data_IF_285823468465
#
_entry.id   IF_285823468465
#
_cell.length_a   1.000
_cell.length_b   1.000
_cell.length_c   1.000
_cell.angle_alpha   90.00
_cell.angle_beta   90.00
_cell.angle_gamma   90.00
#
_symmetry.space_group_name_H-M   'P 1'
#
loop_
_entity.id
_entity.type
_entity.pdbx_description
1 polymer ?
#
# COMPACT_ATOMS: atom_id res chain seq x y z
N UNK A 1 -46.05 14.60 -49.75
CA UNK A 1 -44.67 14.02 -49.16
C UNK A 1 -43.26 14.92 -49.55
N UNK A 2 -43.95 16.03 -48.82
CA UNK A 2 -42.14 17.27 -49.15
C UNK A 2 -42.50 18.18 -47.55
N UNK A 3 -41.12 17.76 -46.83
CA UNK A 3 -40.92 18.72 -45.33
C UNK A 3 -41.27 20.22 -45.53
N UNK A 4 -41.57 20.99 -44.75
CA UNK A 4 -41.35 22.16 -43.99
C UNK A 4 -40.41 21.97 -43.19
N UNK A 5 -39.03 22.61 -43.98
CA UNK A 5 -38.22 23.14 -43.07
C UNK A 5 -38.60 24.15 -42.65
N UNK A 6 -38.71 24.23 -41.31
CA UNK A 6 -38.77 25.50 -40.05
C UNK A 6 -37.48 26.01 -39.49
N UNK A 7 -36.66 26.85 -39.75
CA UNK A 7 -35.43 27.57 -39.62
C UNK A 7 -36.00 27.72 -38.09
N UNK A 8 -35.49 27.03 -36.75
CA UNK A 8 -35.04 27.66 -35.98
C UNK A 8 -33.81 27.79 -35.46
N UNK A 9 -33.58 29.47 -35.42
CA UNK A 9 -32.53 30.12 -35.09
C UNK A 9 -32.28 29.41 -33.60
N UNK A 10 -31.59 28.83 -33.60
CA UNK A 10 -30.62 28.41 -31.86
C UNK A 10 -30.05 29.60 -31.52
N UNK A 11 -30.39 30.48 -31.17
CA UNK A 11 -29.45 31.65 -30.25
C UNK A 11 -28.47 30.69 -29.60
N UNK A 12 -26.91 30.24 -29.51
CA UNK A 12 -26.40 30.19 -28.94
C UNK A 12 -25.52 30.97 -27.91
N UNK A 13 -26.61 30.87 -26.71
CA UNK A 13 -25.93 31.69 -25.20
C UNK A 13 -24.69 31.04 -24.93
N UNK A 14 -23.52 32.02 -26.02
CA UNK A 14 -22.35 31.52 -25.24
C UNK A 14 -22.15 31.95 -23.70
N UNK A 15 -22.25 31.40 -22.83
CA UNK A 15 -22.31 31.57 -21.69
C UNK A 15 -20.50 31.40 -21.42
N UNK A 16 -20.06 32.75 -21.28
CA UNK A 16 -18.94 33.24 -21.19
C UNK A 16 -19.07 32.81 -19.86
N UNK A 17 -18.29 31.89 -19.13
CA UNK A 17 -18.29 31.59 -17.73
C UNK A 17 -17.12 32.50 -17.50
N UNK A 18 -17.21 33.43 -17.01
CA UNK A 18 -16.51 34.39 -16.22
C UNK A 18 -15.13 33.20 -15.75
N UNK A 19 -13.95 33.42 -16.47
CA UNK A 19 -12.79 33.15 -15.28
C UNK A 19 -12.52 34.26 -14.41
N UNK A 20 -13.30 33.48 -13.20
CA UNK A 20 -13.35 33.65 -11.87
C UNK A 20 -11.67 33.03 -11.17
N UNK A 21 -11.00 34.70 -11.39
CA UNK A 21 -9.88 34.47 -10.38
C UNK A 21 -9.70 33.70 -9.55
N UNK A 22 -9.67 32.42 -9.47
CA UNK A 22 -9.65 31.84 -8.07
C UNK A 22 -8.24 31.86 -7.13
N UNK A 23 -8.41 32.96 -6.02
CA UNK A 23 -6.96 33.17 -5.63
C UNK A 23 -6.61 32.03 -5.02
N UNK A 24 -5.10 31.88 -5.25
CA UNK A 24 -4.19 30.75 -4.98
C UNK A 24 -4.51 30.71 -3.30
N UNK A 25 -4.00 29.71 -2.84
CA UNK A 25 -4.35 29.10 -1.67
C UNK A 25 -2.87 29.20 -0.62
N UNK A 26 -2.19 30.57 -0.83
CA UNK A 26 -0.87 30.31 0.04
C UNK A 26 -0.40 29.99 1.03
N UNK A 27 -1.66 29.53 2.11
CA UNK A 27 -1.31 29.04 3.20
C UNK A 27 -0.82 27.47 3.12
N UNK A 28 -1.42 26.68 2.13
CA UNK A 28 -1.28 25.32 1.57
C UNK A 28 -0.20 25.43 -0.12
N UNK A 29 -0.15 26.27 -0.39
CA UNK A 29 1.45 26.62 -1.08
C UNK A 29 2.82 26.38 0.00
N UNK A 30 2.79 27.36 0.91
CA UNK A 30 3.76 27.45 1.96
C UNK A 30 4.10 26.11 2.47
N UNK A 31 2.59 25.51 2.72
CA UNK A 31 3.40 24.25 3.45
C UNK A 31 3.39 23.10 2.46
N UNK A 32 3.06 22.59 1.07
CA UNK A 32 3.87 22.32 -0.05
C UNK A 32 5.37 22.58 0.08
N UNK A 33 5.41 23.94 -0.04
CA UNK A 33 7.11 23.89 -0.23
C UNK A 33 7.82 23.66 1.05
N UNK A 34 7.37 23.41 2.39
CA UNK A 34 8.25 23.19 3.25
C UNK A 34 7.70 21.23 3.15
N UNK A 35 6.97 20.72 2.57
CA UNK A 35 6.94 19.05 2.16
C UNK A 35 8.07 18.90 1.52
N UNK A 36 8.37 19.95 0.12
CA UNK A 36 9.13 19.70 -1.06
C UNK A 36 10.42 19.96 -0.41
N UNK A 37 10.75 20.52 0.15
CA UNK A 37 11.76 20.63 1.07
C UNK A 37 12.33 19.37 2.18
N UNK A 38 11.18 19.37 3.34
CA UNK A 38 11.79 18.05 3.60
C UNK A 38 11.76 16.68 2.98
N UNK A 39 11.41 16.72 1.37
CA UNK A 39 11.35 15.39 1.17
C UNK A 39 12.70 15.28 -0.03
N UNK A 40 13.52 16.16 0.06
CA UNK A 40 14.57 16.24 -0.79
C UNK A 40 15.66 16.37 -0.15
N UNK A 41 15.70 16.91 1.25
CA UNK A 41 16.78 17.33 2.29
C UNK A 41 17.68 16.21 2.39
N UNK A 42 17.43 14.92 2.56
CA UNK A 42 18.40 14.29 2.93
C UNK A 42 18.84 13.36 1.65
N UNK A 43 17.95 14.02 0.31
CA UNK A 43 18.26 12.88 -0.77
C UNK A 43 19.41 14.16 -1.80
N UNK A 44 18.99 15.48 -1.45
CA UNK A 44 20.41 16.48 -1.78
C UNK A 44 21.98 16.05 -1.05
N UNK A 45 22.00 15.22 0.15
CA UNK A 45 23.46 14.92 0.24
C UNK A 45 24.05 13.76 -0.27
N UNK A 46 23.19 13.09 -1.18
CA UNK A 46 23.51 12.11 -1.54
C UNK A 46 24.23 12.37 -3.22
N UNK A 47 23.69 13.71 -3.47
CA UNK A 47 24.15 14.17 -4.72
C UNK A 47 25.49 14.62 -4.98
N UNK A 48 25.82 14.34 -6.19
CA UNK A 48 27.24 14.08 -6.68
C UNK A 48 27.82 15.66 -6.69
N UNK A 49 26.70 16.57 -7.20
CA UNK A 49 27.02 17.94 -7.95
C UNK A 49 26.54 19.11 -6.75
N UNK A 50 26.13 18.49 -5.09
CA UNK A 50 26.47 19.08 -4.21
C UNK A 50 27.40 19.79 -3.68
N UNK A 51 27.75 20.97 -3.29
CA UNK A 51 29.04 21.05 -3.16
C UNK A 51 29.29 20.82 -1.32
N UNK A 52 30.52 20.73 -0.97
CA UNK A 52 30.77 19.97 0.14
C UNK A 52 30.22 21.05 1.59
N UNK A 53 30.13 22.42 1.71
CA UNK A 53 29.76 23.41 1.98
C UNK A 53 28.22 22.91 2.10
N UNK A 54 27.54 23.21 1.25
CA UNK A 54 26.11 23.05 1.04
C UNK A 54 25.56 21.81 1.93
N UNK A 55 26.45 20.20 1.91
CA UNK A 55 26.10 19.06 2.59
C UNK A 55 26.41 19.78 3.98
N UNK A 56 27.26 20.40 4.63
CA UNK A 56 27.65 20.87 5.59
C UNK A 56 26.65 21.37 6.19
N UNK A 57 25.94 22.53 5.99
CA UNK A 57 24.80 23.44 6.02
C UNK A 57 23.26 22.17 6.12
N UNK A 58 23.14 21.23 5.11
CA UNK A 58 22.29 20.43 5.65
C UNK A 58 22.68 19.59 6.91
N UNK A 59 23.50 19.09 6.99
CA UNK A 59 23.84 18.27 7.83
C UNK A 59 23.61 19.21 9.75
N UNK A 60 24.48 20.31 9.18
CA UNK A 60 23.70 21.31 10.62
C UNK A 60 22.30 21.33 10.75
N UNK A 61 21.69 21.78 9.78
CA UNK A 61 20.36 21.96 9.52
C UNK A 61 19.45 20.41 10.63
N UNK A 62 19.61 19.88 10.08
CA UNK A 62 18.58 17.96 10.27
C UNK A 62 20.00 17.76 11.46
N UNK A 63 20.77 18.43 11.97
CA UNK A 63 21.89 17.71 13.76
C UNK A 63 21.68 16.27 13.24
N UNK A 64 22.85 16.37 12.18
CA UNK A 64 23.15 14.87 11.65
C UNK A 64 25.04 15.21 11.33
N UNK A 65 25.58 13.99 11.92
CA UNK A 65 26.88 13.66 11.62
C UNK A 65 27.40 13.62 10.32
N UNK A 66 28.28 13.09 9.80
CA UNK A 66 29.02 12.78 8.92
C UNK A 66 29.13 10.97 9.07
N UNK A 67 29.40 10.70 9.88
CA UNK A 67 28.33 8.96 10.40
C UNK A 67 27.45 8.48 9.77
N UNK A 68 25.95 9.77 10.85
CA UNK A 68 24.97 9.37 10.46
C UNK A 68 24.31 9.43 8.80
N UNK A 69 25.08 10.42 7.95
CA UNK A 69 24.91 10.41 6.50
C UNK A 69 25.53 8.59 5.73
N UNK A 70 26.77 8.34 6.04
CA UNK A 70 27.58 6.97 5.75
C UNK A 70 26.51 6.09 6.41
N UNK A 71 26.01 6.09 7.78
CA UNK A 71 25.35 4.48 8.16
C UNK A 71 23.83 4.38 7.96
N UNK A 72 22.89 5.82 8.26
CA UNK A 72 21.76 6.23 8.29
C UNK A 72 21.30 6.97 7.34
N UNK A 73 21.72 7.12 6.48
CA UNK A 73 20.86 8.15 5.44
C UNK A 73 19.81 7.59 4.59
N UNK A 74 19.59 6.10 4.06
CA UNK A 74 18.57 5.61 3.63
C UNK A 74 17.37 5.28 4.83
N UNK A 75 17.97 5.34 6.26
CA UNK A 75 16.53 5.13 7.25
C UNK A 75 16.18 6.54 7.95
N UNK A 76 17.04 7.62 7.66
CA UNK A 76 16.37 8.90 7.62
C UNK A 76 15.53 9.32 6.28
N UNK A 77 15.79 8.69 5.07
CA UNK A 77 14.78 8.87 4.14
C UNK A 77 13.69 8.47 4.67
N UNK A 78 13.92 6.88 4.42
CA UNK A 78 12.69 6.60 4.55
C UNK A 78 11.44 7.00 5.99
N UNK A 79 12.29 7.65 6.86
CA UNK A 79 11.23 7.95 8.24
C UNK A 79 10.70 8.85 7.50
N UNK A 80 11.38 10.37 6.96
CA UNK A 80 11.07 11.50 6.37
C UNK A 80 10.24 11.41 5.38
N UNK A 81 9.93 10.31 4.31
CA UNK A 81 9.01 9.94 3.27
C UNK A 81 8.03 9.36 3.99
N UNK A 82 7.59 9.23 5.16
CA UNK A 82 6.98 8.49 5.85
C UNK A 82 5.68 9.41 6.13
N UNK A 83 6.72 10.51 6.98
CA UNK A 83 6.09 11.53 7.93
C UNK A 83 5.76 12.61 6.20
N UNK A 84 6.01 12.39 5.67
CA UNK A 84 5.48 13.69 4.40
C UNK A 84 4.59 12.91 3.53
N UNK A 85 4.28 12.22 3.67
CA UNK A 85 3.48 10.99 2.96
C UNK A 85 2.05 11.18 4.36
N UNK A 86 2.54 11.07 5.29
CA UNK A 86 1.20 11.41 6.11
C UNK A 86 0.69 13.02 5.71
N UNK A 87 1.36 13.50 5.80
CA UNK A 87 1.14 15.27 5.32
C UNK A 87 -0.21 15.28 4.32
N UNK A 88 0.08 14.66 3.14
CA UNK A 88 0.27 14.64 1.97
C UNK A 88 -1.32 14.00 1.62
N UNK A 89 -1.17 12.82 2.26
CA UNK A 89 -2.53 12.11 2.91
C UNK A 89 -3.61 13.05 3.42
N UNK A 90 -3.34 13.93 4.31
CA UNK A 90 -4.37 14.91 4.89
C UNK A 90 -4.43 15.99 3.87
N UNK A 91 -3.52 16.32 3.32
CA UNK A 91 -4.24 17.72 2.32
C UNK A 91 -5.11 16.62 0.92
N UNK A 92 -4.44 15.32 0.63
CA UNK A 92 -5.61 14.77 -0.12
C UNK A 92 -6.73 14.81 0.05
N UNK A 93 -6.90 14.47 1.58
CA UNK A 93 -8.33 13.62 1.98
C UNK A 93 -8.98 15.42 2.03
N UNK A 94 -8.45 16.66 2.73
CA UNK A 94 -9.14 17.74 2.80
C UNK A 94 -9.47 18.43 1.54
N UNK A 95 -8.78 18.72 0.11
CA UNK A 95 -8.63 19.23 -0.70
C UNK A 95 -8.45 18.72 -2.09
N UNK A 96 -8.35 17.31 -1.94
CA UNK A 96 -8.14 16.43 -3.29
C UNK A 96 -6.22 16.53 -3.60
N UNK A 97 -6.05 16.61 -4.88
CA UNK A 97 -5.15 16.96 -5.42
C UNK A 97 -4.87 18.35 -5.45
N UNK A 98 -4.33 18.93 -4.70
CA UNK A 98 -3.13 20.71 -4.79
C UNK A 98 -2.34 20.59 -6.04
N UNK A 99 -3.70 20.84 -6.92
CA UNK A 99 -3.10 21.24 -8.28
C UNK A 99 -2.56 22.63 -8.58
N UNK A 100 -2.24 23.04 -9.57
CA UNK A 100 -2.14 24.28 -9.94
C UNK A 100 -2.90 25.43 -9.85
N UNK A 101 -4.25 24.85 -10.53
CA UNK A 101 -5.38 25.63 -9.82
C UNK A 101 -5.10 26.55 -8.13
N UNK A 102 -5.39 25.36 -7.33
CA UNK A 102 -5.27 25.58 -6.19
C UNK A 102 -4.19 25.98 -5.51
N UNK A 103 -2.71 25.84 -6.07
CA UNK A 103 -1.30 26.03 -5.02
C UNK A 103 -0.89 27.06 -6.06
N UNK A 104 -1.01 27.18 -7.64
CA UNK A 104 0.23 27.05 -8.32
C UNK A 104 1.34 26.42 -8.73
N UNK A 105 2.07 26.95 -9.62
CA UNK A 105 3.35 26.58 -9.87
C UNK A 105 4.76 27.01 -9.06
N UNK A 106 5.88 26.35 -8.69
CA UNK A 106 5.67 24.94 -8.91
C UNK A 106 5.19 24.00 -8.11
N UNK A 107 4.80 24.51 -6.70
CA UNK A 107 4.54 23.64 -5.56
C UNK A 107 3.01 22.52 -5.73
N UNK A 108 2.24 22.72 -7.26
CA UNK A 108 1.62 21.68 -7.64
C UNK A 108 2.06 20.09 -8.20
N UNK A 109 3.08 20.58 -8.22
CA UNK A 109 3.86 18.88 -8.03
C UNK A 109 4.49 18.25 -7.00
N UNK A 110 4.32 18.97 -5.71
CA UNK A 110 5.07 18.70 -4.45
C UNK A 110 4.12 17.14 -3.84
N UNK A 111 2.89 16.73 -4.09
CA UNK A 111 1.67 15.80 -3.75
C UNK A 111 2.59 14.80 -4.90
N UNK A 112 2.53 15.28 -5.77
CA UNK A 112 3.00 13.71 -6.82
C UNK A 112 4.53 13.31 -6.02
N UNK A 113 5.79 14.57 -6.24
CA UNK A 113 6.78 13.92 -5.73
C UNK A 113 7.12 12.99 -4.48
N UNK A 114 6.49 13.20 -3.07
CA UNK A 114 6.17 12.34 -1.81
C UNK A 114 5.34 11.21 -2.26
N UNK A 115 4.57 10.85 -3.32
CA UNK A 115 3.72 9.67 -3.81
C UNK A 115 4.63 9.13 -4.28
N UNK A 116 5.52 9.68 -5.37
CA UNK A 116 6.32 8.76 -6.28
C UNK A 116 7.42 8.02 -5.39
N UNK A 117 7.82 8.40 -3.91
CA UNK A 117 8.64 8.14 -3.28
C UNK A 117 8.36 6.93 -2.08
N UNK A 118 6.39 6.75 -1.85
CA UNK A 118 5.88 6.29 -1.31
C UNK A 118 5.79 4.62 -1.86
N UNK A 119 5.51 3.47 -1.17
CA UNK A 119 5.44 2.43 -1.31
C UNK A 119 3.93 2.29 -1.69
N UNK A 120 3.04 3.06 -1.60
CA UNK A 120 1.39 3.71 -1.92
C UNK A 120 1.14 4.41 -3.53
N UNK A 121 1.92 3.85 -4.32
CA UNK A 121 1.88 4.39 -6.27
C UNK A 121 0.46 4.27 -5.87
N UNK A 122 0.26 2.76 -6.21
CA UNK A 122 -0.92 2.02 -6.92
C UNK A 122 -2.54 2.92 -6.22
N UNK A 123 -1.98 3.58 -5.32
CA UNK A 123 -3.35 4.03 -4.20
C UNK A 123 -3.92 5.16 -5.05
N UNK A 124 -2.71 5.75 -5.47
CA UNK A 124 -3.00 7.04 -5.87
C UNK A 124 -3.07 7.63 -7.40
N UNK A 125 -2.56 6.55 -8.33
CA UNK A 125 -2.77 6.49 -9.55
C UNK A 125 -4.16 7.21 -10.48
N UNK A 126 -5.09 6.81 -9.86
CA UNK A 126 -6.51 7.61 -10.23
C UNK A 126 -6.25 8.92 -10.19
N UNK A 127 -6.49 9.18 -8.39
CA UNK A 127 -6.26 10.83 -8.27
C UNK A 127 -5.23 12.21 -9.23
N UNK A 128 -4.08 11.16 -9.64
CA UNK A 128 -3.01 11.50 -10.40
C UNK A 128 -3.45 11.58 -11.57
N UNK A 129 -4.02 10.27 -12.21
CA UNK A 129 -4.92 10.60 -13.86
C UNK A 129 -5.58 11.53 -14.00
N UNK A 130 -6.48 12.08 -12.67
CA UNK A 130 -7.58 13.05 -12.96
C UNK A 130 -6.99 14.60 -12.80
N UNK A 131 -6.10 14.62 -12.20
CA UNK A 131 -4.92 16.17 -12.06
C UNK A 131 -4.82 16.20 -13.32
N UNK A 132 -3.95 15.04 -13.76
CA UNK A 132 -3.37 15.01 -14.96
C UNK A 132 -4.43 15.87 -16.22
N UNK A 133 -5.51 15.10 -16.25
CA UNK A 133 -6.74 15.16 -16.98
C UNK A 133 -7.17 16.86 -17.57
N UNK A 134 -7.19 16.95 -16.10
CA UNK A 134 -7.60 18.73 -15.54
C UNK A 134 -6.74 19.31 -15.88
N UNK A 135 -4.97 19.01 -16.63
CA UNK A 135 -4.02 20.14 -16.57
C UNK A 135 -3.47 20.55 -15.68
N UNK A 136 -4.22 20.06 -14.15
CA UNK A 136 -2.98 20.56 -12.86
C UNK A 136 -1.69 19.95 -12.39
N UNK A 137 -1.58 19.13 -13.32
CA UNK A 137 0.02 18.66 -13.16
C UNK A 137 0.21 18.05 -14.74
N UNK A 138 1.67 18.26 -15.31
CA UNK A 138 2.05 17.70 -16.33
C UNK A 138 2.06 16.24 -16.43
N UNK A 139 1.42 15.27 -17.90
CA UNK A 139 0.97 14.37 -18.20
C UNK A 139 1.85 13.75 -18.13
N UNK A 140 3.69 13.67 -18.11
CA UNK A 140 4.63 13.32 -17.98
C UNK A 140 5.03 12.65 -16.40
N UNK A 141 4.28 13.11 -15.47
CA UNK A 141 4.46 12.75 -14.00
C UNK A 141 3.37 11.63 -14.14
N UNK A 142 2.27 11.80 -14.52
CA UNK A 142 1.49 10.29 -14.54
C UNK A 142 2.42 9.24 -15.25
N UNK A 143 3.13 9.85 -16.47
CA UNK A 143 3.76 8.71 -17.29
C UNK A 143 5.02 7.62 -16.67
N UNK A 144 5.74 8.71 -15.43
CA UNK A 144 6.76 8.11 -15.12
C UNK A 144 6.31 7.25 -13.64
N UNK A 145 4.95 7.65 -12.71
CA UNK A 145 4.17 6.86 -12.28
C UNK A 145 3.51 5.86 -12.52
N UNK A 146 3.40 5.70 -13.92
CA UNK A 146 2.83 4.43 -14.59
C UNK A 146 4.06 3.44 -15.02
N UNK A 147 4.76 3.61 -15.36
CA UNK A 147 6.58 3.58 -15.42
C UNK A 147 6.59 2.45 -13.98
N UNK A 148 6.80 3.10 -13.40
CA UNK A 148 7.04 2.31 -11.84
C UNK A 148 6.01 1.71 -11.47
N UNK A 149 4.58 1.55 -11.57
CA UNK A 149 3.49 0.67 -11.56
C UNK A 149 3.96 -0.78 -12.19
N UNK A 150 4.53 -0.25 -13.30
CA UNK A 150 4.77 -1.36 -14.16
C UNK A 150 5.45 -2.48 -13.66
N UNK A 151 6.82 -1.60 -13.73
CA UNK A 151 8.03 -2.11 -13.29
C UNK A 151 7.82 -2.97 -12.15
N UNK A 152 7.39 -2.62 -11.08
CA UNK A 152 6.95 -3.17 -9.81
C UNK A 152 5.99 -4.64 -10.49
N UNK A 153 4.77 -4.28 -10.66
CA UNK A 153 4.01 -5.40 -11.34
C UNK A 153 4.65 -6.65 -11.98
N UNK A 154 6.07 -6.30 -12.42
CA UNK A 154 7.30 -7.29 -13.06
C UNK A 154 6.95 -7.02 -14.47
N UNK A 155 6.26 -5.77 -15.41
CA UNK A 155 5.63 -5.82 -16.42
C UNK A 155 6.22 -4.79 -17.47
N UNK A 156 6.57 -4.82 -18.96
CA UNK A 156 7.46 -3.55 -19.30
C UNK A 156 6.71 -2.32 -19.21
N UNK A 157 7.80 -1.66 -19.14
CA UNK A 157 7.27 0.04 -19.18
C UNK A 157 7.00 0.72 -20.65
N UNK A 158 6.33 1.80 -20.75
CA UNK A 158 5.89 2.46 -21.72
C UNK A 158 6.70 3.31 -22.11
N UNK A 159 7.07 4.39 -21.50
CA UNK A 159 8.12 5.50 -21.95
C UNK A 159 9.83 5.23 -21.28
N UNK A 160 9.68 4.50 -20.63
CA UNK A 160 11.50 4.24 -19.99
C UNK A 160 11.90 5.05 -19.04
N UNK A 161 10.92 5.23 -18.18
CA UNK A 161 11.67 6.27 -17.22
C UNK A 161 11.99 5.38 -15.73
N UNK A 162 12.59 4.12 -15.74
CA UNK A 162 12.62 3.28 -14.25
C UNK A 162 14.02 2.60 -15.17
N UNK A 163 14.64 2.52 -14.31
CA UNK A 163 15.77 1.61 -14.21
C UNK A 163 16.06 0.87 -13.47
N UNK A 164 16.78 -0.16 -13.46
CA UNK A 164 16.97 -1.40 -12.39
C UNK A 164 18.74 -1.66 -12.06
N UNK A 165 19.11 -1.93 -11.65
CA UNK A 165 20.83 -2.28 -10.46
C UNK A 165 20.08 -3.82 -9.74
N UNK A 166 20.51 -4.95 -10.07
CA UNK A 166 20.84 -6.14 -9.20
C UNK A 166 22.10 -5.80 -8.03
N UNK A 167 21.61 -5.98 -6.64
CA UNK A 167 22.92 -6.27 -6.05
C UNK A 167 22.85 -8.05 -5.33
N UNK A 168 24.01 -8.55 -5.78
CA UNK A 168 24.19 -10.01 -5.31
C UNK A 168 24.72 -10.14 -4.03
N UNK A 169 25.21 -8.75 -2.93
CA UNK A 169 25.37 -9.11 -2.08
C UNK A 169 27.28 -8.78 -1.49
N UNK A 170 27.75 -8.66 -3.67
CA UNK A 170 29.39 -8.32 -3.43
C UNK A 170 29.05 -7.45 -4.40
N UNK A 171 28.72 -7.32 -5.20
CA UNK A 171 28.50 -6.20 -6.31
C UNK A 171 27.28 -5.90 -7.09
N UNK A 172 27.35 -4.45 -7.04
CA UNK A 172 25.78 -4.02 -8.27
C UNK A 172 26.53 -4.27 -9.46
N UNK A 173 25.23 -4.88 -10.26
CA UNK A 173 25.07 -5.09 -11.34
C UNK A 173 25.49 -3.60 -12.37
N UNK A 174 25.76 -3.55 -13.18
CA UNK A 174 26.13 -2.81 -14.59
C UNK A 174 24.07 -2.07 -14.43
N UNK A 175 23.71 -0.95 -14.42
CA UNK A 175 22.50 -0.22 -14.17
C UNK A 175 21.76 -0.58 -15.63
N UNK A 176 20.43 -1.05 -15.44
CA UNK A 176 19.47 -1.15 -16.83
C UNK A 176 18.38 0.12 -16.86
N UNK A 177 18.01 0.67 -18.69
CA UNK A 177 16.58 0.73 -18.47
C UNK A 177 15.56 -0.27 -18.32
N UNK A 178 14.72 -0.23 -16.85
CA UNK A 178 14.06 -1.64 -17.42
C UNK A 178 13.43 -2.07 -18.68
N UNK A 179 12.49 -3.34 -19.35
CA UNK A 179 12.52 -3.24 -20.52
C UNK A 179 11.04 -2.67 -20.73
N UNK A 180 11.10 -2.03 -22.16
CA UNK A 180 10.14 -1.39 -23.05
C UNK A 180 9.43 -1.53 -23.57
N UNK A 181 7.98 -1.66 -23.45
CA UNK A 181 7.35 -2.49 -24.41
C UNK A 181 7.46 -2.78 -25.71
N UNK A 182 7.44 -0.76 -26.43
CA UNK A 182 7.32 -0.49 -27.40
C UNK A 182 8.74 0.60 -27.86
N UNK A 183 10.07 -0.22 -27.90
CA UNK A 183 11.33 0.96 -27.68
C UNK A 183 11.38 1.04 -29.32
N UNK A 184 10.81 0.82 -30.46
CA UNK A 184 10.70 1.55 -31.73
C UNK A 184 10.01 2.95 -31.30
N UNK A 185 9.34 2.91 -31.19
CA UNK A 185 7.91 4.07 -30.91
C UNK A 185 8.42 5.11 -29.55
N UNK A 186 8.93 4.26 -28.73
CA UNK A 186 9.35 4.99 -26.87
C UNK A 186 9.70 6.52 -26.98
N UNK A 187 10.17 6.98 -28.09
CA UNK A 187 10.73 8.17 -28.22
C UNK A 187 9.58 9.40 -29.04
N UNK A 188 9.00 8.66 -29.59
CA UNK A 188 7.55 9.42 -30.03
C UNK A 188 6.41 9.51 -28.51
N UNK A 189 6.73 8.58 -28.01
CA UNK A 189 5.36 8.44 -26.59
C UNK A 189 6.38 9.15 -26.08
N UNK A 190 7.22 9.16 -25.61
CA UNK A 190 7.87 10.37 -24.84
C UNK A 190 7.76 11.61 -24.88
N UNK A 191 7.78 12.29 -26.15
CA UNK A 191 7.30 13.51 -27.10
C UNK A 191 6.29 14.23 -26.76
N UNK A 192 5.10 13.43 -26.95
CA UNK A 192 3.67 13.25 -26.89
C UNK A 192 3.51 13.47 -25.12
N UNK A 193 3.85 12.35 -24.50
CA UNK A 193 3.55 12.71 -22.57
C UNK A 193 4.76 14.00 -22.41
N UNK A 194 5.17 14.44 -22.86
CA UNK A 194 5.75 16.05 -22.51
C UNK A 194 7.57 16.13 -22.37
N UNK A 195 7.64 14.48 -22.11
CA UNK A 195 9.53 14.42 -22.07
C UNK A 195 10.63 15.54 -23.05
N UNK A 196 11.36 15.72 -22.62
CA UNK A 196 12.51 16.66 -23.70
C UNK A 196 13.44 16.26 -24.21
N UNK A 197 13.60 14.83 -23.14
CA UNK A 197 14.47 13.29 -23.99
C UNK A 197 14.56 12.61 -24.67
N UNK A 198 14.96 12.26 -25.51
CA UNK A 198 14.88 10.80 -25.91
C UNK A 198 15.45 9.74 -24.63
N UNK A 199 14.96 8.10 -24.37
CA UNK A 199 15.21 7.18 -23.68
C UNK A 199 16.72 7.02 -23.28
N UNK A 200 17.83 7.22 -24.61
CA UNK A 200 18.72 7.39 -24.52
C UNK A 200 19.78 8.45 -24.08
N UNK A 201 19.45 9.24 -24.12
CA UNK A 201 19.87 10.50 -23.31
C UNK A 201 19.38 10.51 -21.58
N UNK A 202 18.41 10.38 -21.35
CA UNK A 202 17.81 10.27 -20.23
C UNK A 202 18.60 9.44 -19.05
N UNK A 203 19.19 7.81 -19.60
CA UNK A 203 19.86 6.79 -19.37
C UNK A 203 21.22 7.19 -19.09
N UNK A 204 21.73 8.23 -20.29
CA UNK A 204 23.17 8.85 -19.60
C UNK A 204 22.94 9.96 -18.70
N UNK A 205 21.66 10.59 -18.61
CA UNK A 205 21.85 11.66 -17.14
C UNK A 205 21.56 10.81 -15.82
N UNK A 206 20.86 9.70 -15.98
CA UNK A 206 20.77 8.93 -14.73
C UNK A 206 22.38 7.72 -14.32
N UNK A 207 22.88 7.52 -15.37
CA UNK A 207 23.74 6.76 -15.07
C UNK A 207 25.20 7.23 -15.64
N UNK A 208 25.47 7.82 -15.87
CA UNK A 208 26.33 8.76 -16.65
C UNK A 208 26.85 8.75 -18.04
N UNK A 209 27.76 9.60 -18.94
CA UNK A 209 27.80 10.12 -20.05
C UNK A 209 28.27 8.70 -21.11
N UNK A 210 28.70 7.43 -20.16
CA UNK A 210 29.39 6.37 -20.37
C UNK A 210 28.16 5.21 -20.95
N UNK A 211 27.28 5.57 -20.44
CA UNK A 211 25.87 4.53 -20.38
C UNK A 211 25.61 4.43 -22.02
N UNK A 212 25.59 2.80 -22.25
CA UNK A 212 24.41 3.17 -23.30
C UNK A 212 23.45 1.98 -23.32
N UNK A 213 22.50 2.50 -23.78
CA UNK A 213 21.14 1.99 -23.53
C UNK A 213 21.10 1.13 -24.68
N UNK A 214 20.83 -0.39 -24.02
CA UNK A 214 20.47 -1.69 -24.15
C UNK A 214 18.65 -2.05 -24.31
N UNK A 215 18.45 -2.66 -25.36
CA UNK A 215 17.16 -2.68 -24.56
C UNK A 215 17.02 -4.46 -24.40
N UNK A 216 16.57 -4.44 -23.86
CA UNK A 216 16.70 -5.85 -23.17
C UNK A 216 15.27 -6.15 -22.94
N UNK A 217 15.22 -7.46 -23.02
CA UNK A 217 13.48 -8.50 -22.90
C UNK A 217 13.35 -8.37 -21.46
N UNK A 218 11.71 -8.46 -21.31
CA UNK A 218 11.47 -8.67 -19.75
C UNK A 218 12.23 -10.01 -19.19
N UNK A 219 11.96 -11.00 -20.37
CA UNK A 219 12.94 -12.36 -19.71
C UNK A 219 14.65 -12.32 -19.71
N UNK A 220 14.85 -11.44 -20.48
CA UNK A 220 16.59 -11.14 -19.75
C UNK A 220 16.58 -10.91 -18.47
N UNK A 221 15.79 -9.59 -17.70
CA UNK A 221 15.78 -8.77 -16.64
C UNK A 221 15.60 -9.63 -15.54
N UNK A 222 14.11 -10.58 -15.86
CA UNK A 222 13.88 -11.57 -14.81
C UNK A 222 14.97 -12.65 -14.39
N UNK A 223 15.87 -12.91 -15.30
CA UNK A 223 16.88 -13.78 -15.07
C UNK A 223 17.84 -13.06 -14.09
N UNK A 224 18.51 -11.73 -14.50
CA UNK A 224 19.27 -11.31 -13.97
C UNK A 224 18.51 -11.14 -11.87
N UNK A 225 17.18 -11.12 -12.04
CA UNK A 225 16.71 -10.67 -11.04
C UNK A 225 16.62 -12.03 -9.63
N UNK A 226 17.05 -13.51 -10.44
CA UNK A 226 16.98 -14.79 -9.65
C UNK A 226 15.04 -15.00 -10.00
N UNK A 227 14.51 -13.97 -10.39
CA UNK A 227 13.01 -14.43 -10.32
C UNK A 227 12.92 -15.32 -11.37
N UNK A 228 11.99 -17.06 -11.26
CA UNK A 228 11.69 -17.86 -11.78
C UNK A 228 10.72 -17.20 -12.58
N UNK A 229 11.07 -17.17 -14.17
CA UNK A 229 9.42 -16.92 -15.03
C UNK A 229 8.28 -18.35 -14.12
N UNK A 230 7.08 -17.22 -13.86
CA UNK A 230 5.83 -18.45 -13.67
C UNK A 230 4.85 -17.53 -14.85
N UNK A 231 5.20 -18.73 -15.78
CA UNK A 231 4.63 -18.44 -16.62
C UNK A 231 3.02 -17.90 -16.30
N UNK A 232 3.20 -16.52 -16.53
CA UNK A 232 1.60 -15.59 -16.53
C UNK A 232 0.86 -16.56 -17.45
N UNK A 233 0.14 -17.24 -16.92
CA UNK A 233 -1.42 -17.60 -17.15
C UNK A 233 -2.18 -16.46 -17.11
N UNK A 234 -3.09 -16.20 -18.06
CA UNK A 234 -4.02 -14.81 -18.33
C UNK A 234 -4.93 -15.19 -16.87
N UNK A 235 -5.08 -14.41 -15.93
CA UNK A 235 -6.05 -14.48 -14.46
C UNK A 235 -7.08 -15.16 -14.82
N UNK A 236 -7.84 -15.48 -13.72
CA UNK A 236 -9.01 -16.58 -14.07
C UNK A 236 -9.75 -15.07 -13.38
N UNK A 237 -10.78 -14.46 -14.34
CA UNK A 237 -11.31 -13.32 -14.05
C UNK A 237 -12.52 -13.91 -13.08
N UNK A 238 -13.25 -14.59 -13.48
CA UNK A 238 -14.43 -15.00 -12.85
C UNK A 238 -14.10 -16.02 -11.64
N UNK A 239 -13.09 -16.13 -11.28
CA UNK A 239 -12.46 -16.37 -10.02
C UNK A 239 -12.40 -15.22 -9.30
N UNK A 240 -11.90 -14.77 -9.92
CA UNK A 240 -11.13 -13.22 -9.27
C UNK A 240 -12.45 -12.38 -9.05
N UNK A 241 -13.67 -12.15 -9.66
CA UNK A 241 -14.93 -11.51 -8.82
C UNK A 241 -15.67 -12.31 -8.16
N UNK A 242 -15.90 -13.62 -8.50
CA UNK A 242 -16.35 -14.54 -7.08
C UNK A 242 -15.61 -14.24 -5.60
N UNK A 243 -14.48 -14.01 -5.49
CA UNK A 243 -13.34 -14.19 -4.59
C UNK A 243 -13.58 -12.39 -4.19
N UNK A 244 -13.73 -11.69 -4.92
CA UNK A 244 -14.27 -10.18 -4.46
C UNK A 244 -15.66 -10.27 -3.68
N UNK A 245 -16.20 -10.36 -4.13
CA UNK A 245 -17.60 -11.38 -3.95
C UNK A 245 -17.68 -11.79 -2.29
N UNK A 246 -16.77 -12.65 -2.16
CA UNK A 246 -16.46 -13.74 -1.14
C UNK A 246 -15.95 -12.50 0.19
N UNK A 247 -14.96 -11.06 -0.24
CA UNK A 247 -14.34 -10.59 0.17
C UNK A 247 -15.26 -10.14 1.00
N UNK A 248 -15.65 -8.77 0.46
CA UNK A 248 -16.92 -8.27 0.67
C UNK A 248 -17.72 -8.98 1.53
N UNK A 249 -18.35 -9.79 1.83
CA UNK A 249 -19.33 -10.80 2.35
C UNK A 249 -18.31 -10.62 3.27
N UNK A 250 -17.53 -11.57 3.53
CA UNK A 250 -16.60 -11.25 4.88
C UNK A 250 -16.32 -9.76 5.68
N UNK A 251 -16.56 -9.35 5.13
CA UNK A 251 -15.39 -8.14 6.14
C UNK A 251 -17.11 -7.00 6.26
N UNK A 252 -17.88 -7.19 5.30
CA UNK A 252 -19.26 -5.98 5.02
C UNK A 252 -19.63 -5.69 6.82
N UNK A 253 -19.55 -7.28 7.76
CA UNK A 253 -20.74 -6.89 8.91
C UNK A 253 -19.47 -6.52 10.00
N UNK A 254 -18.32 -7.12 9.80
CA UNK A 254 -17.34 -6.46 10.80
C UNK A 254 -16.82 -5.11 10.47
N UNK A 255 -17.31 -4.32 9.67
CA UNK A 255 -17.03 -3.12 9.09
C UNK A 255 -18.16 -1.73 10.22
N UNK A 256 -19.47 -2.53 10.47
CA UNK A 256 -19.95 -2.17 11.46
C UNK A 256 -19.83 -1.96 12.50
N UNK A 257 -18.19 -2.61 12.87
CA UNK A 257 -18.04 -2.68 14.33
C UNK A 257 -17.08 -1.87 14.45
N UNK A 258 -16.18 -1.45 13.41
CA UNK A 258 -15.30 -0.17 13.32
C UNK A 258 -15.34 1.00 14.29
N UNK A 259 -14.54 1.41 15.11
CA UNK A 259 -14.44 2.58 15.70
C UNK A 259 -14.93 3.98 14.86
N UNK A 260 -13.97 3.74 13.83
CA UNK A 260 -13.86 4.85 12.57
C UNK A 260 -15.18 4.92 11.41
N UNK A 261 -16.08 4.06 11.49
CA UNK A 261 -16.71 4.04 10.65
C UNK A 261 -17.67 5.29 10.36
N UNK A 262 -18.01 5.95 9.22
CA UNK A 262 -18.82 6.87 9.50
C UNK A 262 -20.14 7.00 9.11
N UNK A 263 -21.15 8.19 9.69
CA UNK A 263 -22.32 7.60 9.51
C UNK A 263 -23.08 7.15 8.56
N UNK A 264 -22.55 7.66 7.44
CA UNK A 264 -22.89 7.23 5.56
C UNK A 264 -22.57 5.98 5.32
N UNK A 265 -21.74 5.78 5.57
CA UNK A 265 -21.45 4.43 5.27
C UNK A 265 -21.90 3.38 5.89
N UNK A 266 -22.23 3.55 7.13
CA UNK A 266 -23.16 3.03 8.17
C UNK A 266 -24.37 2.78 7.48
N UNK A 267 -24.93 3.65 7.05
CA UNK A 267 -26.22 3.62 6.70
C UNK A 267 -26.29 3.19 5.49
N UNK A 268 -25.23 2.94 4.16
CA UNK A 268 -25.34 2.46 3.17
C UNK A 268 -25.16 1.19 3.41
N UNK A 269 -24.66 0.38 4.68
CA UNK A 269 -24.12 -0.99 4.78
C UNK A 269 -25.64 -1.36 5.12
N UNK A 270 -26.50 -0.85 6.13
CA UNK A 270 -27.64 -1.26 7.04
C UNK A 270 -28.98 -1.12 5.61
N UNK A 271 -28.79 -0.25 4.89
CA UNK A 271 -29.74 -0.18 3.54
C UNK A 271 -29.36 -1.68 2.94
N UNK A 272 -28.10 -1.52 2.43
CA UNK A 272 -27.61 -2.89 1.18
C UNK A 272 -28.00 -3.88 2.11
N UNK A 273 -27.48 -4.08 2.99
CA UNK A 273 -28.21 -5.80 4.31
C UNK A 273 -29.60 -5.31 4.43
N UNK A 274 -30.20 -5.06 4.24
CA UNK A 274 -32.13 -4.77 5.02
C UNK A 274 -31.87 -4.78 6.23
N UNK A 275 -30.31 -4.42 7.25
CA UNK A 275 -30.54 -4.58 8.56
C UNK A 275 -31.74 -3.96 9.05
N UNK A 276 -32.28 -4.75 10.24
CA UNK A 276 -33.22 -4.33 11.24
C UNK A 276 -32.34 -3.29 12.81
N UNK A 277 -32.98 -2.67 13.40
CA UNK A 277 -32.18 -1.99 14.60
C UNK A 277 -32.25 -2.69 15.37
N UNK A 278 -32.35 -3.94 16.13
CA UNK A 278 -31.83 -5.03 16.39
C UNK A 278 -30.70 -5.87 15.99
N UNK A 279 -30.84 -6.29 14.10
CA UNK A 279 -29.34 -6.48 13.85
C UNK A 279 -28.50 -5.87 13.89
N UNK A 280 -28.28 -4.51 13.95
CA UNK A 280 -27.22 -3.55 14.39
C UNK A 280 -26.77 -3.43 16.00
N UNK A 281 -27.79 -3.50 16.73
CA UNK A 281 -27.47 -3.57 18.23
C UNK A 281 -26.90 -4.65 18.94
N UNK A 282 -27.56 -5.63 18.74
CA UNK A 282 -27.60 -7.51 19.23
C UNK A 282 -27.38 -8.17 18.48
N UNK A 283 -27.58 -8.52 17.23
CA UNK A 283 -27.57 -9.72 16.44
C UNK A 283 -26.58 -9.34 15.39
N UNK A 284 -25.74 -8.85 15.30
CA UNK A 284 -24.43 -8.29 14.87
C UNK A 284 -23.47 -9.26 14.53
N UNK A 285 -23.20 -10.05 15.31
CA UNK A 285 -22.22 -11.20 16.18
C UNK A 285 -22.87 -12.47 15.22
N UNK A 286 -24.11 -12.66 15.12
CA UNK A 286 -25.06 -13.78 14.78
C UNK A 286 -24.99 -13.81 13.37
N UNK A 287 -24.78 -12.29 12.80
CA UNK A 287 -24.86 -12.42 11.19
C UNK A 287 -23.69 -12.65 10.93
N UNK A 288 -22.34 -11.85 12.10
CA UNK A 288 -20.93 -12.50 11.29
C UNK A 288 -20.68 -13.93 11.16
N UNK A 289 -21.25 -14.53 12.60
CA UNK A 289 -20.98 -15.96 12.38
C UNK A 289 -21.52 -16.74 11.36
N UNK A 290 -23.07 -16.57 11.18
CA UNK A 290 -23.39 -17.16 9.98
C UNK A 290 -23.13 -17.08 8.28
N UNK A 291 -22.53 -15.60 8.42
CA UNK A 291 -21.63 -15.34 6.92
C UNK A 291 -20.64 -16.13 6.89
N UNK A 292 -19.72 -15.74 7.71
CA UNK A 292 -18.45 -16.55 8.11
C UNK A 292 -18.39 -18.84 7.43
N UNK A 293 -19.92 -19.16 7.93
CA UNK A 293 -19.99 -20.36 8.03
C UNK A 293 -20.35 -20.69 6.01
N UNK A 294 -21.01 -19.65 5.74
CA UNK A 294 -21.57 -19.21 4.11
C UNK A 294 -20.48 -19.09 3.01
N UNK A 295 -19.67 -17.89 3.56
CA UNK A 295 -18.48 -18.31 2.98
C UNK A 295 -17.30 -19.30 2.63
N UNK A 296 -17.10 -20.19 4.61
CA UNK A 296 -16.18 -21.22 4.52
C UNK A 296 -16.72 -21.88 3.54
N UNK A 297 -18.18 -22.68 3.26
CA UNK A 297 -18.51 -23.73 2.17
C UNK A 297 -18.47 -23.06 0.89
N UNK A 298 -17.73 -22.18 0.38
CA UNK A 298 -17.58 -21.37 -0.93
C UNK A 298 -16.00 -21.40 -0.75
N UNK A 299 -15.45 -21.19 0.00
CA UNK A 299 -14.21 -21.23 0.17
C UNK A 299 -13.01 -22.64 0.05
N UNK A 300 -14.13 -23.49 0.78
CA UNK A 300 -13.57 -24.69 0.58
C UNK A 300 -13.99 -25.45 -0.82
N UNK A 301 -14.50 -25.26 -1.55
CA UNK A 301 -15.25 -25.90 -2.79
C UNK A 301 -13.77 -25.22 -3.62
N UNK A 302 -13.72 -23.99 -3.76
CA UNK A 302 -12.67 -23.08 -4.35
C UNK A 302 -11.47 -24.01 -4.02
N UNK A 303 -11.12 -24.02 -2.74
CA UNK A 303 -9.67 -25.09 -2.55
C UNK A 303 -9.69 -26.30 -3.06
N UNK A 304 -10.63 -27.01 -3.00
CA UNK A 304 -10.82 -28.61 -3.76
C UNK A 304 -10.64 -27.93 -5.39
N UNK A 305 -10.90 -27.67 -6.09
CA UNK A 305 -11.11 -27.01 -7.34
C UNK A 305 -9.63 -26.71 -7.98
N UNK A 306 -8.98 -25.64 -6.84
CA UNK A 306 -8.07 -24.69 -7.80
C UNK A 306 -6.73 -24.86 -6.60
N UNK A 307 -6.78 -25.11 -5.17
CA UNK A 307 -5.94 -24.93 -4.27
C UNK A 307 -5.74 -23.76 -4.04
N UNK A 308 -4.69 -23.44 -3.14
CA UNK A 308 -5.06 -21.72 -2.66
C UNK A 308 -4.89 -21.05 -4.02
N UNK A 309 -5.93 -20.21 -4.32
CA UNK A 309 -5.84 -18.98 -5.40
C UNK A 309 -4.99 -17.55 -5.02
N UNK A 310 -3.64 -18.36 -5.61
CA UNK A 310 -3.02 -17.16 -5.09
C UNK A 310 -2.77 -15.95 -5.91
N UNK A 311 -1.64 -15.18 -6.00
CA UNK A 311 -1.63 -13.72 -6.89
C UNK A 311 -1.52 -14.32 -8.14
N UNK A 312 -0.31 -15.32 -8.83
CA UNK A 312 -0.46 -15.47 -9.86
C UNK A 312 -1.88 -16.28 -10.39
N UNK A 313 -2.84 -16.43 -9.69
CA UNK A 313 -4.21 -17.15 -10.17
C UNK A 313 -4.68 -15.86 -10.76
N UNK A 314 -5.09 -15.22 -9.29
CA UNK A 314 -6.03 -14.09 -9.27
C UNK A 314 -5.42 -12.86 -9.11
N UNK A 315 -4.83 -12.81 -9.20
CA UNK A 315 -4.29 -11.14 -8.70
C UNK A 315 -4.37 -10.61 -7.31
N UNK A 316 -3.81 -9.57 -7.05
CA UNK A 316 -4.29 -8.75 -5.88
C UNK A 316 -5.26 -8.00 -6.41
N UNK A 317 -6.19 -7.42 -5.51
CA UNK A 317 -5.71 -7.75 -3.59
C UNK A 317 -6.83 -9.36 -3.53
N UNK A 318 -7.85 -9.78 -4.35
CA UNK A 318 -8.13 -11.00 -4.47
C UNK A 318 -7.89 -12.18 -4.00
N UNK A 319 -6.82 -12.70 -4.20
CA UNK A 319 -5.90 -13.74 -3.68
C UNK A 319 -5.97 -13.58 -1.94
N UNK A 320 -5.91 -12.09 -1.35
CA UNK A 320 -6.44 -12.50 -0.13
C UNK A 320 -7.77 -12.94 0.42
N UNK A 321 -8.70 -13.26 -0.17
CA UNK A 321 -10.33 -13.58 -0.11
C UNK A 321 -10.08 -14.97 0.68
N UNK A 322 -9.84 -15.60 0.26
CA UNK A 322 -9.05 -17.28 0.89
C UNK A 322 -8.74 -17.03 2.48
N UNK A 323 -7.76 -16.21 2.32
CA UNK A 323 -6.96 -16.21 3.94
C UNK A 323 -7.88 -15.94 4.63
N UNK A 324 -8.73 -14.47 4.40
CA UNK A 324 -9.75 -13.84 5.55
C UNK A 324 -10.82 -14.74 6.02
N UNK A 325 -10.99 -15.57 5.10
CA UNK A 325 -12.34 -16.66 5.55
C UNK A 325 -11.42 -17.33 6.21
N UNK A 326 -10.82 -18.41 5.93
CA UNK A 326 -10.19 -19.14 7.23
C UNK A 326 -9.95 -18.41 8.06
N UNK A 327 -9.15 -17.37 7.90
CA UNK A 327 -8.91 -16.68 9.72
C UNK A 327 -9.84 -16.77 10.66
N UNK A 328 -10.83 -16.42 9.70
CA UNK A 328 -12.36 -16.22 10.54
C UNK A 328 -13.34 -17.43 11.08
N UNK A 329 -12.53 -18.77 10.33
CA UNK A 329 -13.00 -20.19 10.52
C UNK A 329 -12.77 -20.80 11.88
N UNK A 330 -13.18 -22.35 12.16
CA UNK A 330 -12.80 -22.90 13.21
C UNK A 330 -12.19 -23.86 11.96
N UNK A 331 -11.13 -24.19 11.28
CA UNK A 331 -10.44 -24.77 10.68
C UNK A 331 -9.28 -23.97 10.19
N UNK A 332 -8.62 -23.53 10.84
CA UNK A 332 -7.39 -22.76 10.73
C UNK A 332 -5.86 -23.93 10.60
N UNK A 333 -6.28 -24.81 11.62
CA UNK A 333 -5.09 -25.91 11.67
C UNK A 333 -5.12 -26.70 10.32
N UNK A 334 -6.87 -27.26 9.83
CA UNK A 334 -6.70 -27.63 8.35
C UNK A 334 -6.37 -27.16 7.71
N UNK A 335 -6.09 -26.18 7.54
CA UNK A 335 -5.90 -25.19 6.02
C UNK A 335 -4.18 -24.45 6.63
N UNK A 336 -3.90 -24.55 7.47
CA UNK A 336 -2.13 -23.73 8.18
C UNK A 336 -1.65 -24.42 6.77
N UNK A 337 -1.36 -25.69 6.45
CA UNK A 337 -0.29 -26.06 5.60
C UNK A 337 -0.39 -25.60 3.87
N UNK A 338 -1.68 -25.21 3.97
CA UNK A 338 -2.12 -24.93 2.55
C UNK A 338 -1.77 -23.03 2.10
N UNK A 339 -1.80 -22.29 3.63
CA UNK A 339 -1.28 -21.19 3.89
C UNK A 339 -0.10 -20.87 3.82
N UNK A 340 0.92 -21.75 4.89
CA UNK A 340 2.23 -21.81 4.56
C UNK A 340 2.78 -21.95 2.82
N UNK A 341 1.87 -23.37 2.18
CA UNK A 341 2.63 -23.41 1.02
C UNK A 341 2.68 -21.89 0.28
N UNK A 342 1.43 -21.22 0.22
CA UNK A 342 0.95 -20.37 -0.66
C UNK A 342 2.17 -19.01 -0.27
N UNK A 343 2.54 -19.15 0.85
CA UNK A 343 3.43 -18.07 1.46
C UNK A 343 4.83 -18.56 0.65
N UNK A 344 5.26 -19.30 1.14
CA UNK A 344 6.78 -19.82 0.53
C UNK A 344 6.70 -20.01 -1.03
N UNK A 345 5.34 -20.17 -1.62
CA UNK A 345 5.34 -19.49 -3.24
C UNK A 345 5.32 -18.25 -3.28
N UNK A 346 5.21 -17.30 -2.63
CA UNK A 346 4.89 -15.68 -2.50
C UNK A 346 3.65 -16.11 -3.30
N UNK A 347 2.89 -15.92 -3.33
CA UNK A 347 1.46 -16.17 -3.76
C UNK A 347 0.59 -16.07 -3.11
N UNK A 348 1.09 -15.47 -1.59
CA UNK A 348 0.48 -14.64 -0.10
C UNK A 348 1.41 -14.26 0.88
N UNK A 349 1.42 -12.94 1.38
CA UNK A 349 2.40 -12.59 1.86
C UNK A 349 2.75 -12.89 2.96
N UNK A 350 3.92 -13.56 3.55
CA UNK A 350 4.40 -14.42 4.79
C UNK A 350 4.15 -14.13 6.07
N UNK A 351 3.84 -12.76 6.13
CA UNK A 351 2.97 -12.41 7.73
C UNK A 351 1.50 -13.05 7.80
N UNK A 352 0.98 -13.09 6.53
CA UNK A 352 -0.16 -13.91 7.01
C UNK A 352 -0.17 -14.98 7.13
N UNK A 353 0.38 -15.76 7.05
CA UNK A 353 0.92 -17.37 7.65
C UNK A 353 1.37 -17.35 9.27
N UNK A 354 2.69 -15.98 9.22
CA UNK A 354 2.51 -16.29 10.66
C UNK A 354 1.27 -15.80 11.49
N UNK A 355 0.60 -14.76 10.97
CA UNK A 355 -0.30 -14.58 11.76
C UNK A 355 -1.17 -15.82 11.96
N UNK A 356 -1.79 -16.35 10.78
CA UNK A 356 -2.43 -17.59 11.37
C UNK A 356 -1.67 -18.70 12.50
N UNK A 357 -0.79 -19.13 12.16
CA UNK A 357 -0.08 -19.80 13.20
C UNK A 357 0.27 -19.20 14.46
N UNK A 358 0.13 -18.10 14.78
CA UNK A 358 0.33 -17.34 16.69
C UNK A 358 -1.25 -17.46 16.83
N UNK A 359 -1.87 -17.31 15.95
CA UNK A 359 -3.70 -17.73 16.45
C UNK A 359 -3.83 -19.10 16.54
N UNK A 360 -3.38 -20.21 15.63
CA UNK A 360 -3.52 -21.59 16.35
C UNK A 360 -3.05 -21.73 17.29
N UNK A 361 -1.82 -21.54 18.26
CA UNK A 361 -0.80 -21.32 19.11
C UNK A 361 -1.55 -21.26 19.76
N UNK A 362 -1.98 -19.72 20.08
CA UNK A 362 -2.63 -19.14 20.93
C UNK A 362 -4.10 -19.66 21.77
N UNK A 363 -4.52 -20.11 20.77
CA UNK A 363 -6.18 -21.03 20.74
C UNK A 363 -5.65 -22.98 21.68
N UNK A 364 -4.99 -22.87 21.03
CA UNK A 364 -4.02 -24.29 21.62
C UNK A 364 -3.15 -24.19 22.76
N UNK A 365 -2.93 -22.61 23.92
CA UNK A 365 -2.30 -22.19 24.81
C UNK A 365 -0.63 -22.96 24.96
N UNK A 366 -0.49 -22.00 23.19
CA UNK A 366 0.83 -22.36 23.77
C UNK A 366 1.55 -20.53 23.51
N UNK A 367 2.90 -20.76 23.47
CA UNK A 367 3.42 -19.22 22.62
C UNK A 367 3.49 -19.12 21.61
N UNK A 368 2.92 -17.87 20.92
CA UNK A 368 3.13 -18.21 19.91
C UNK A 368 4.76 -17.73 19.23
N UNK A 369 4.87 -16.80 18.19
CA UNK A 369 6.36 -17.11 17.19
C UNK A 369 6.26 -15.49 16.95
N UNK A 370 5.54 -15.04 16.96
CA UNK A 370 5.74 -13.79 15.83
C UNK A 370 4.85 -12.33 16.59
N UNK A 371 4.50 -12.70 17.72
CA UNK A 371 3.80 -11.52 18.64
C UNK A 371 2.49 -11.22 18.00
N UNK A 372 1.96 -11.89 17.07
CA UNK A 372 0.42 -11.31 16.44
C UNK A 372 -0.89 -11.05 17.16
N UNK A 373 -0.91 -12.12 18.38
CA UNK A 373 -1.99 -12.12 19.25
C UNK A 373 -1.79 -11.38 20.01
N UNK A 374 -3.13 -10.60 20.73
CA UNK A 374 -3.55 -9.75 21.60
C UNK A 374 -4.97 -10.94 22.10
N UNK A 375 -5.01 -10.62 23.49
CA UNK A 375 -5.58 -11.58 24.58
C UNK A 375 -6.04 -10.54 25.42
N UNK A 376 -7.93 -9.98 26.01
CA UNK A 376 -7.92 -9.01 26.79
C UNK A 376 -8.51 -10.22 27.61
N UNK A 377 -8.22 -9.86 29.56
CA UNK A 377 -9.27 -10.50 30.72
C UNK A 377 -10.53 -9.13 30.78
N UNK A 378 -11.24 -9.34 31.45
CA UNK A 378 -12.50 -8.47 32.13
C UNK A 378 -12.64 -8.94 33.47
N UNK A 379 -12.45 -7.60 33.87
CA UNK A 379 -12.73 -7.99 35.44
C UNK A 379 -13.54 -6.72 35.89
N UNK A 380 -14.71 -7.35 36.80
CA UNK A 380 -15.23 -6.30 37.28
C UNK A 380 -15.22 -6.14 38.57
N UNK A 381 -14.44 -4.76 39.23
CA UNK A 381 -14.37 -4.21 40.27
C UNK A 381 -15.28 -2.85 40.81
N UNK A 382 -15.83 -3.08 41.58
CA UNK A 382 -16.54 -1.57 42.23
C UNK A 382 -17.97 -1.60 41.50
N UNK A 383 -18.30 -2.00 40.49
CA UNK A 383 -19.36 -1.93 39.42
C UNK A 383 -18.45 -1.09 38.23
N UNK A 384 -17.19 -0.92 38.31
CA UNK A 384 -16.55 -0.78 37.23
C UNK A 384 -16.09 -2.00 36.14
N UNK A 385 -16.22 -1.62 34.93
CA UNK A 385 -15.16 -2.98 34.36
C UNK A 385 -14.08 -2.90 33.80
N UNK A 386 -13.17 -3.16 34.69
CA UNK A 386 -11.42 -3.27 34.03
C UNK A 386 -10.98 -4.18 32.90
N UNK A 387 -10.50 -3.77 31.82
CA UNK A 387 -9.95 -4.47 31.40
C UNK A 387 -8.40 -4.71 30.69
N UNK A 388 -8.04 -5.68 30.79
CA UNK A 388 -6.54 -5.43 30.97
C UNK A 388 -6.29 -6.59 29.39
N UNK A 389 -5.29 -5.91 28.45
CA UNK A 389 -5.26 -6.67 27.23
C UNK A 389 -3.33 -7.03 27.42
N UNK A 390 -2.79 -7.72 26.78
CA UNK A 390 -1.66 -8.08 26.83
C UNK A 390 -1.55 -8.75 25.53
N UNK A 391 -0.30 -8.39 24.93
CA UNK A 391 0.75 -10.00 23.78
C UNK A 391 0.15 -11.23 24.40
N UNK A 392 0.10 -12.05 23.60
CA UNK A 392 0.31 -13.66 24.32
C UNK A 392 1.70 -13.87 24.43
N UNK A 393 1.57 -14.44 25.08
CA UNK A 393 3.60 -14.93 25.40
C UNK A 393 4.13 -15.65 24.20
N UNK A 394 5.23 -14.53 24.25
CA UNK A 394 6.23 -15.30 22.92
C UNK A 394 7.26 -16.27 23.11
N UNK A 395 7.60 -16.86 22.48
CA UNK A 395 8.49 -18.08 22.63
C UNK A 395 10.02 -17.40 23.14
N UNK A 396 10.39 -16.42 21.31
CA UNK A 396 11.38 -15.45 21.82
C UNK A 396 11.07 -14.38 21.57
N UNK A 397 11.31 -13.60 23.02
CA UNK A 397 10.51 -12.35 22.83
C UNK A 397 12.27 -11.28 22.74
N UNK A 398 13.29 -11.99 23.07
CA UNK A 398 14.16 -11.03 22.70
C UNK A 398 14.90 -10.71 20.95
N UNK A 399 14.00 -11.79 20.60
CA UNK A 399 14.31 -12.00 19.16
C UNK A 399 13.49 -11.87 18.12
N UNK A 400 12.20 -11.44 19.06
CA UNK A 400 10.69 -11.84 17.92
C UNK A 400 10.59 -10.40 16.90
N UNK A 401 11.39 -9.10 17.08
CA UNK A 401 11.17 -7.88 16.39
C UNK A 401 12.45 -8.16 15.20
N UNK A 402 13.56 -8.89 15.04
CA UNK A 402 14.15 -9.48 14.30
C UNK A 402 13.76 -10.55 13.07
N UNK A 403 12.45 -11.34 13.79
CA UNK A 403 11.87 -12.22 13.16
C UNK A 403 10.66 -11.74 12.65
N UNK A 404 9.94 -10.79 13.28
CA UNK A 404 9.20 -9.76 12.59
C UNK A 404 9.54 -9.01 10.98
N UNK A 405 10.64 -8.41 11.17
CA UNK A 405 10.82 -7.63 10.46
C UNK A 405 11.55 -8.98 9.02
N UNK A 406 11.90 -9.81 9.31
CA UNK A 406 12.37 -10.89 7.88
C UNK A 406 10.80 -11.70 8.01
N UNK A 407 9.65 -11.49 8.55
CA UNK A 407 8.41 -11.82 8.25
C UNK A 407 7.30 -10.87 7.72
N UNK A 408 8.13 -10.06 7.20
CA UNK A 408 7.27 -8.61 6.81
C UNK A 408 6.09 -7.51 7.08
N UNK A 409 6.96 -7.90 8.59
CA UNK A 409 6.10 -6.94 9.66
C UNK A 409 6.53 -5.85 9.73
N UNK A 410 5.92 -4.49 9.38
CA UNK A 410 6.40 -3.16 9.62
C UNK A 410 6.86 -2.95 10.56
N UNK A 411 6.52 -3.55 11.83
CA UNK A 411 5.92 -2.38 13.07
C UNK A 411 6.90 -3.45 14.25
N UNK A 412 7.62 -3.01 15.11
CA UNK A 412 8.10 -3.64 16.43
C UNK A 412 7.08 -4.45 17.26
N UNK A 413 7.30 -5.06 18.06
CA UNK A 413 6.31 -5.88 18.86
C UNK A 413 5.45 -4.86 19.91
N UNK A 414 6.41 -4.07 20.27
CA UNK A 414 6.03 -2.58 20.74
C UNK A 414 4.66 -1.32 20.46
N UNK A 415 5.46 -1.53 19.23
CA UNK A 415 4.17 -0.59 18.16
C UNK A 415 3.21 -1.04 18.17
N UNK A 416 4.01 -2.85 17.88
CA UNK A 416 2.17 -3.18 18.03
C UNK A 416 1.33 -3.39 19.23
N UNK A 417 1.67 -3.46 20.00
CA UNK A 417 0.83 -3.70 21.34
C UNK A 417 0.12 -2.05 21.72
N UNK A 418 0.86 -1.09 21.34
CA UNK A 418 0.43 0.55 21.46
C UNK A 418 -0.61 0.57 20.19
N UNK A 419 -0.32 0.24 19.07
CA UNK A 419 -1.06 0.68 18.19
C UNK A 419 -2.51 -0.03 17.72
N UNK A 420 -2.37 -1.78 17.87
CA UNK A 420 -3.79 -2.54 18.03
C UNK A 420 -4.23 -2.72 19.19
N UNK A 421 -3.53 -2.50 20.66
CA UNK A 421 -3.91 -3.03 21.60
C UNK A 421 -4.43 -1.54 22.80
N UNK A 422 -3.50 -0.44 22.69
CA UNK A 422 -3.27 0.72 22.83
C UNK A 422 -3.00 0.46 24.73
N UNK A 423 -1.64 -0.42 24.56
CA UNK A 423 -0.96 -0.52 25.72
C UNK A 423 0.54 -0.79 25.75
N UNK A 424 0.98 -0.59 26.41
CA UNK A 424 2.73 -1.26 26.39
C UNK A 424 3.22 -2.54 26.73
N UNK A 425 3.74 -2.94 25.69
CA UNK A 425 3.84 -4.41 25.95
C UNK A 425 4.97 -4.48 26.97
N UNK A 426 4.77 -5.78 27.20
CA UNK A 426 4.93 -6.51 28.69
C UNK A 426 5.00 -7.79 28.38
N UNK A 427 6.11 -8.53 28.91
CA UNK A 427 6.32 -10.42 28.37
C UNK A 427 5.71 -10.32 29.42
N UNK A 428 5.11 -11.64 29.07
CA UNK A 428 4.37 -12.60 30.07
C UNK A 428 4.76 -13.90 29.33
N UNK A 429 5.03 -14.99 30.33
CA UNK A 429 5.05 -16.30 31.00
C UNK A 429 3.53 -16.87 30.13
N UNK A 430 4.06 -17.84 29.91
CA UNK A 430 2.64 -18.93 29.11
C UNK A 430 1.69 -19.05 30.54
N UNK A 431 2.48 -19.55 31.53
CA UNK A 431 1.60 -19.61 33.22
C UNK A 431 1.28 -18.29 33.35
N UNK A 432 1.98 -17.40 33.51
CA UNK A 432 1.27 -16.05 33.86
C UNK A 432 -0.10 -15.78 32.57
N UNK A 433 0.10 -16.18 31.54
CA UNK A 433 -1.39 -15.51 31.04
C UNK A 433 -1.95 -16.46 31.03
N UNK A 434 -2.30 -17.85 31.23
CA UNK A 434 -2.79 -18.29 31.59
C UNK A 434 -3.54 -18.66 33.17
N UNK A 435 -2.82 -18.01 34.24
CA UNK A 435 -3.44 -17.56 35.22
C UNK A 435 -4.43 -16.23 35.08
N UNK A 436 -3.97 -15.64 34.28
CA UNK A 436 -4.67 -14.40 33.92
C UNK A 436 -6.29 -14.95 33.50
N UNK A 437 -6.12 -15.77 32.74
CA UNK A 437 -7.24 -16.18 31.96
C UNK A 437 -8.05 -17.07 33.12
N UNK A 438 -8.22 -17.78 34.41
CA UNK A 438 -8.08 -18.48 35.21
C UNK A 438 -9.16 -17.39 36.51
N UNK A 439 -8.62 -16.55 36.50
CA UNK A 439 -8.96 -15.68 37.63
C UNK A 439 -10.43 -15.08 37.29
N UNK A 440 -11.11 -15.81 36.53
CA UNK A 440 -12.74 -16.03 35.94
C UNK A 440 -13.39 -16.61 36.42
N UNK A 441 -13.01 -17.60 37.51
CA UNK A 441 -14.12 -18.53 38.09
C UNK A 441 -14.34 -18.42 39.55
#
# INVERSE_FOLDING_TARGET
MRYLFFAIFFSVLISAQKKQDKKINVKLKNELATIQKDDQIYRELMESDVSQEQKEKVMKEKNISKEDVTDRIWRLMDEQDKINLEKVEKIIAEYGYPGKSLVGEPENETTWLVIQHSPKINQYMAIIKTAVDHKEIPFRLYAMMLDRQLMDDGKEQIYGTQGFSSYDGEKESEPIIWPIKDVKNVNKLRKEAGFEDTVERYAKRLYGKSFVFKNYTLDEVLKFRGDKKTEEKPLNLELKKELAQIYKDDQIYRELTQPNITPERKAEIIKEKNLSTEDVSTGLIKLMDDQDQKNLVKVEKIIEKYGYPGKSMVGEPENYAVWYVIQHSPKIEKYLPLIKKAADEKELPFRLYAMMLDRKLMYENKEQIYGTQIRSVFSTKNGKTETLSFVWPIKDPEHVNELRKNSGFGRTIEDYAKDAGGFEYKKYTLKEALDLLQKKK
#
